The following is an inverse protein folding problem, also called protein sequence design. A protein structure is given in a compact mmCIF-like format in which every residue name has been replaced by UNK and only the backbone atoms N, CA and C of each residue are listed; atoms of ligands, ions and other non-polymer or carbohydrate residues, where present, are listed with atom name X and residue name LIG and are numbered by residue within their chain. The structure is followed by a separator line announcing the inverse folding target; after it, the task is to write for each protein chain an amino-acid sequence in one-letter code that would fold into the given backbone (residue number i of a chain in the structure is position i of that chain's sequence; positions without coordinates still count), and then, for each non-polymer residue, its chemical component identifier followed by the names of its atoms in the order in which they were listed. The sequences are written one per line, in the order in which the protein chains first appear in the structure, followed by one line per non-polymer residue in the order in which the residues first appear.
data_IF_089673333762
#
_entry.id   IF_089673333762
#
_cell.length_a   1.000
_cell.length_b   1.000
_cell.length_c   1.000
_cell.angle_alpha   90.00
_cell.angle_beta   90.00
_cell.angle_gamma   90.00
#
_symmetry.space_group_name_H-M   'P 1'
#
loop_
_entity.id
_entity.type
_entity.pdbx_description
1 polymer ?
#
# COMPACT_ATOMS: atom_id res chain seq x y z
N UNK A 1 -15.73 6.61 9.65
CA UNK A 1 -14.26 7.10 10.64
C UNK A 1 -13.40 6.13 10.60
N UNK A 2 -12.06 6.51 10.38
CA UNK A 2 -11.14 5.24 10.75
C UNK A 2 -11.03 4.50 12.04
N UNK A 3 -10.98 3.25 12.15
CA UNK A 3 -11.35 2.27 13.45
C UNK A 3 -10.03 2.37 14.23
N UNK A 4 -9.34 2.49 15.24
CA UNK A 4 -8.25 1.72 15.82
C UNK A 4 -8.06 0.74 15.97
N UNK A 5 -7.18 -0.12 15.30
CA UNK A 5 -6.18 -1.28 15.42
C UNK A 5 -5.46 -1.40 16.40
N UNK A 6 -4.86 -1.04 17.15
CA UNK A 6 -3.77 -1.19 18.16
C UNK A 6 -2.38 -0.40 17.80
N UNK A 7 -1.52 -0.17 18.63
CA UNK A 7 -0.35 0.15 18.45
C UNK A 7 -0.50 2.03 17.76
N UNK A 8 -1.63 2.34 18.34
CA UNK A 8 -1.37 4.00 17.75
C UNK A 8 -2.21 3.40 16.14
N UNK A 9 -1.99 2.78 15.54
CA UNK A 9 -3.01 2.59 14.41
C UNK A 9 -4.22 2.35 14.12
N UNK A 10 -4.70 3.10 12.73
CA UNK A 10 -6.16 2.85 12.34
C UNK A 10 -6.04 2.32 11.15
N UNK A 11 -7.53 1.51 11.32
CA UNK A 11 -7.98 0.86 9.65
C UNK A 11 -8.61 2.07 8.93
N UNK A 12 -7.88 1.88 7.55
CA UNK A 12 -8.99 2.98 6.67
C UNK A 12 -10.32 2.74 6.32
N UNK A 13 -11.13 4.18 6.43
CA UNK A 13 -12.13 4.01 6.46
C UNK A 13 -12.90 3.21 5.22
N UNK A 14 -13.48 2.15 5.09
CA UNK A 14 -14.25 1.17 3.84
C UNK A 14 -14.46 2.08 2.71
N UNK A 15 -14.85 3.78 2.63
CA UNK A 15 -14.89 4.49 1.64
C UNK A 15 -13.44 4.95 1.29
N UNK A 16 -12.46 4.82 1.91
CA UNK A 16 -11.09 5.63 1.12
C UNK A 16 -10.37 4.23 0.76
N UNK A 17 -10.77 2.89 1.51
CA UNK A 17 -10.38 1.79 0.48
C UNK A 17 -10.84 1.34 -0.57
N UNK A 18 -12.02 1.85 -0.95
CA UNK A 18 -12.91 2.29 -2.35
C UNK A 18 -12.47 2.72 -3.19
N UNK A 19 -12.30 4.01 -2.80
CA UNK A 19 -11.63 5.42 -3.68
C UNK A 19 -10.07 5.15 -3.82
N UNK A 20 -9.02 4.37 -3.34
CA UNK A 20 -7.95 3.99 -2.99
C UNK A 20 -8.31 2.86 -4.51
N UNK A 21 -8.54 1.84 -3.85
CA UNK A 21 -8.58 0.85 -5.23
C UNK A 21 -8.97 1.23 -6.57
N UNK A 22 -10.19 1.73 -6.46
CA UNK A 22 -10.25 2.38 -7.70
C UNK A 22 -9.31 3.43 -9.07
N UNK A 23 -8.54 4.26 -7.83
CA UNK A 23 -7.76 5.07 -8.89
C UNK A 23 -6.76 4.38 -8.81
N UNK A 24 -5.73 3.10 -8.01
CA UNK A 24 -5.43 2.31 -8.37
C UNK A 24 -5.39 1.73 -9.47
N UNK A 25 -6.39 1.04 -10.14
CA UNK A 25 -7.22 0.32 -10.92
C UNK A 25 -6.27 -1.13 -10.87
N UNK A 26 -6.07 -1.77 -10.26
CA UNK A 26 -5.53 -2.86 -10.49
C UNK A 26 -6.32 -3.95 -11.79
N UNK A 27 -5.05 -4.66 -11.91
CA UNK A 27 -5.65 -5.76 -12.79
C UNK A 27 -4.93 -7.14 -12.75
N UNK A 28 -6.10 -7.98 -13.10
CA UNK A 28 -5.42 -9.39 -13.31
C UNK A 28 -4.11 -9.78 -13.39
N UNK A 29 -3.32 -10.23 -12.41
CA UNK A 29 -1.80 -10.73 -12.58
C UNK A 29 -1.07 -9.98 -12.08
N UNK A 30 -1.39 -8.16 -12.24
CA UNK A 30 -0.99 -7.70 -11.14
C UNK A 30 0.30 -7.67 -10.57
N UNK A 31 1.71 -7.44 -10.05
CA UNK A 31 2.17 -7.29 -8.85
C UNK A 31 1.88 -6.04 -8.21
N UNK A 32 1.38 -6.20 -7.14
CA UNK A 32 1.18 -4.79 -5.95
C UNK A 32 2.47 -4.67 -5.09
N UNK A 33 2.67 -3.66 -4.51
CA UNK A 33 3.23 -3.22 -3.34
C UNK A 33 2.50 -2.74 -2.23
N UNK A 34 1.90 -2.75 -1.37
CA UNK A 34 1.22 -1.86 -0.20
C UNK A 34 2.32 -1.58 1.28
N UNK A 35 2.04 -0.39 0.73
CA UNK A 35 3.08 0.29 1.93
C UNK A 35 1.99 0.68 3.47
N UNK A 36 2.13 -0.12 4.47
CA UNK A 36 1.14 -0.15 5.90
C UNK A 36 0.00 -0.97 5.32
N UNK A 37 0.67 -1.92 6.20
CA UNK A 37 -0.51 -3.57 6.09
C UNK A 37 -1.69 -3.39 6.95
N UNK A 38 -1.15 -2.53 7.96
CA UNK A 38 -2.45 -2.41 9.24
C UNK A 38 -3.31 -3.92 9.50
N UNK A 39 -4.65 -4.24 9.43
CA UNK A 39 -4.87 -5.41 9.29
C UNK A 39 -4.89 -6.28 8.67
N UNK A 40 -4.66 -5.77 6.98
CA UNK A 40 -4.58 -6.59 5.88
C UNK A 40 -5.73 -6.67 5.15
N UNK A 41 -6.57 -5.38 5.47
CA UNK A 41 -8.16 -5.97 4.66
C UNK A 41 -7.67 -5.08 3.74
N UNK A 42 -7.01 -4.36 3.41
CA UNK A 42 -6.81 -3.14 1.91
C UNK A 42 -6.06 -4.68 0.66
N UNK A 43 -5.21 -4.90 1.94
CA UNK A 43 -4.29 -6.13 0.54
C UNK A 43 -5.54 -7.37 0.34
N UNK A 44 -6.46 -7.84 1.01
CA UNK A 44 -7.10 -8.89 0.81
C UNK A 44 -8.58 -7.96 -0.36
N UNK A 45 -8.43 -7.10 -0.32
CA UNK A 45 -9.59 -6.36 -1.48
C UNK A 45 -8.23 -6.64 -2.87
N UNK A 46 -7.15 -6.00 -2.59
CA UNK A 46 -6.47 -6.09 -3.89
C UNK A 46 -5.81 -7.78 -4.62
N UNK A 47 -5.76 -8.58 -3.53
CA UNK A 47 -5.41 -9.83 -3.95
C UNK A 47 -6.71 -10.72 -4.37
N UNK A 48 -8.34 -10.05 -4.36
CA UNK A 48 -9.17 -10.54 -4.96
C UNK A 48 -9.13 -10.16 -6.48
N UNK A 49 -8.85 -8.70 -6.62
CA UNK A 49 -8.83 -8.38 -7.97
C UNK A 49 -7.54 -8.82 -8.80
N UNK A 50 -6.26 -9.20 -8.04
CA UNK A 50 -5.11 -9.41 -9.33
C UNK A 50 -4.86 -10.94 -9.11
N UNK A 51 -5.53 -11.81 -8.19
CA UNK A 51 -5.44 -12.87 -7.91
C UNK A 51 -6.67 -13.52 -7.97
N UNK A 52 -7.89 -13.39 -8.37
CA UNK A 52 -9.26 -13.95 -8.58
C UNK A 52 -8.89 -15.58 -8.45
N UNK A 53 -9.70 -16.28 -7.37
CA UNK A 53 -9.97 -17.52 -7.11
C UNK A 53 -10.38 -18.64 -8.50
N UNK A 54 -11.62 -18.09 -9.02
CA UNK A 54 -11.71 -18.14 -10.51
C UNK A 54 -11.19 -18.88 -11.49
N UNK A 55 -9.77 -18.09 -11.81
CA UNK A 55 -9.01 -18.28 -12.42
C UNK A 55 -7.33 -19.22 -11.69
N UNK A 56 -7.00 -19.81 -12.53
CA UNK A 56 -5.77 -20.85 -12.08
C UNK A 56 -4.70 -20.03 -11.97
N UNK A 57 -3.76 -20.32 -10.81
CA UNK A 57 -2.87 -19.88 -10.33
C UNK A 57 -1.47 -19.14 -10.98
N UNK A 58 -1.21 -19.67 -12.07
CA UNK A 58 -0.45 -18.97 -12.97
C UNK A 58 -0.65 -17.87 -13.92
N UNK A 59 -2.23 -17.40 -13.58
CA UNK A 59 -2.57 -16.48 -14.18
C UNK A 59 -2.63 -15.35 -12.88
N UNK A 60 -2.39 -15.69 -11.69
CA UNK A 60 -2.92 -14.70 -10.77
C UNK A 60 -1.48 -13.82 -10.91
N UNK A 61 -1.72 -12.64 -9.64
CA UNK A 61 -0.99 -11.55 -9.71
C UNK A 61 -0.30 -11.86 -8.49
N UNK A 62 0.38 -11.10 -7.23
CA UNK A 62 0.24 -11.02 -6.03
C UNK A 62 0.50 -10.05 -5.54
N UNK A 63 0.78 -9.55 -3.86
CA UNK A 63 0.53 -8.35 -3.03
C UNK A 63 1.49 -8.73 -2.21
N UNK A 64 2.54 -7.96 -2.06
CA UNK A 64 4.12 -8.05 -1.07
C UNK A 64 3.34 -6.39 -0.52
N UNK A 65 2.82 -6.46 1.00
CA UNK A 65 2.51 -5.79 2.01
C UNK A 65 3.81 -5.40 2.74
N UNK A 66 3.79 -3.97 3.44
CA UNK A 66 4.93 -3.93 4.01
C UNK A 66 4.84 -3.27 5.30
N UNK A 67 5.13 -3.70 6.85
CA UNK A 67 4.67 -3.34 8.04
C UNK A 67 5.80 -2.70 8.85
N UNK A 68 5.83 -1.45 9.32
CA UNK A 68 7.11 -1.25 10.31
C UNK A 68 7.20 -1.85 11.81
N UNK A 69 5.81 -1.98 11.74
CA UNK A 69 5.50 -2.58 13.70
C UNK A 69 5.31 -4.11 13.32
N UNK A 70 6.17 -4.77 13.91
CA UNK A 70 6.55 -6.12 14.10
C UNK A 70 5.02 -6.74 14.77
N UNK A 71 4.25 -6.72 16.03
CA UNK A 71 3.14 -6.97 15.76
C UNK A 71 2.27 -6.74 15.38
N UNK A 72 1.80 -6.03 14.46
CA UNK A 72 0.99 -5.59 13.57
C UNK A 72 1.17 -6.67 12.49
N UNK A 73 2.16 -6.77 11.90
CA UNK A 73 2.54 -7.45 10.59
C UNK A 73 2.10 -9.30 11.36
N UNK A 74 2.52 -9.33 12.40
CA UNK A 74 1.96 -10.89 12.74
C UNK A 74 0.49 -11.22 12.94
N UNK A 75 -0.14 -10.01 12.95
CA UNK A 75 -1.43 -9.84 13.35
C UNK A 75 -2.15 -10.05 11.84
N UNK A 76 -2.27 -9.45 11.49
CA UNK A 76 -2.09 -8.75 9.73
C UNK A 76 -2.07 -10.69 8.99
N UNK A 77 -0.55 -10.99 9.37
CA UNK A 77 -0.52 -12.17 8.83
C UNK A 77 -1.25 -13.48 9.06
N UNK A 78 -1.53 -13.47 10.52
CA UNK A 78 -2.46 -14.64 10.64
C UNK A 78 -3.74 -13.97 10.24
N UNK A 79 -4.52 -12.75 10.27
CA UNK A 79 -6.01 -12.97 9.83
C UNK A 79 -5.98 -13.20 8.03
N UNK A 80 -5.11 -13.06 7.03
CA UNK A 80 -5.18 -13.41 6.15
C UNK A 80 -4.82 -14.57 5.53
N UNK A 81 -4.10 -15.47 6.76
CA UNK A 81 -3.81 -16.72 6.56
C UNK A 81 -5.25 -17.36 6.59
N UNK A 82 -6.16 -17.67 8.03
CA UNK A 82 -7.34 -17.49 8.25
C UNK A 82 -8.33 -16.73 7.06
N UNK A 83 -8.05 -16.15 6.38
CA UNK A 83 -8.99 -15.50 5.86
C UNK A 83 -8.99 -16.06 4.20
N UNK A 84 -7.86 -16.85 4.06
CA UNK A 84 -7.55 -18.05 2.77
C UNK A 84 -6.45 -17.47 1.87
N UNK A 85 -5.62 -16.16 2.52
CA UNK A 85 -5.02 -15.50 1.42
C UNK A 85 -3.77 -15.44 1.35
N UNK A 86 -3.24 -16.62 2.11
CA UNK A 86 -1.57 -16.79 2.42
C UNK A 86 -0.76 -17.39 0.78
N UNK A 87 -1.51 -17.81 0.27
CA UNK A 87 -1.28 -18.03 -1.54
C UNK A 87 -1.08 -16.84 -2.29
N UNK A 88 -1.71 -15.64 -2.14
CA UNK A 88 -1.54 -14.30 -2.71
C UNK A 88 -1.03 -12.77 -1.97
N UNK A 89 -0.86 -13.28 -1.01
CA UNK A 89 -0.08 -12.08 -0.18
C UNK A 89 0.76 -12.43 0.48
N UNK A 90 1.81 -11.54 0.51
CA UNK A 90 3.06 -11.97 1.25
C UNK A 90 3.22 -10.44 2.64
N UNK A 91 3.16 -10.93 4.06
CA UNK A 91 3.43 -9.74 4.75
C UNK A 91 4.95 -9.70 5.00
N UNK A 92 5.36 -8.60 5.03
CA UNK A 92 7.02 -8.27 5.22
C UNK A 92 6.77 -6.87 6.46
N UNK A 93 7.93 -7.52 7.22
CA UNK A 93 7.89 -6.59 8.51
C UNK A 93 9.46 -5.19 7.84
N UNK A 94 9.43 -4.08 8.19
CA UNK A 94 10.22 -3.68 7.65
C UNK A 94 9.63 -1.82 7.33
N UNK A 95 11.22 -1.06 6.81
CA UNK A 95 10.50 0.33 6.38
C UNK A 95 10.10 0.43 5.01
N UNK A 96 8.36 0.96 4.99
CA UNK A 96 7.63 0.59 3.61
C UNK A 96 8.18 1.72 2.75
N UNK A 97 8.84 3.43 3.54
CA UNK A 97 9.42 3.93 2.63
C UNK A 97 10.32 3.80 1.60
N UNK A 98 11.40 2.75 2.29
CA UNK A 98 12.35 1.86 1.39
C UNK A 98 11.55 1.33 0.21
N UNK A 99 10.24 0.56 0.67
CA UNK A 99 9.51 0.20 -0.65
C UNK A 99 9.95 -1.68 -0.20
N UNK A 100 10.55 -2.11 -1.15
CA UNK A 100 10.43 -4.03 -1.00
C UNK A 100 11.33 -4.18 -2.45
N UNK A 101 12.56 -3.84 -2.73
CA UNK A 101 13.21 -3.84 -3.89
C UNK A 101 13.00 -5.58 -4.21
N UNK A 102 13.09 -6.70 -3.21
CA UNK A 102 13.53 -8.15 -3.74
C UNK A 102 12.43 -8.42 -5.15
N UNK A 103 11.24 -8.13 -4.39
CA UNK A 103 9.82 -8.03 -5.56
C UNK A 103 9.36 -7.46 -6.67
N UNK A 104 10.77 -6.05 -6.66
CA UNK A 104 10.14 -5.00 -7.79
C UNK A 104 11.04 -5.49 -8.86
N UNK A 105 10.62 -4.60 -10.15
CA UNK A 105 9.04 -3.47 -10.12
C UNK A 105 8.14 -4.12 -10.32
N UNK A 106 6.93 -2.91 -9.83
CA UNK A 106 5.61 -3.45 -9.52
C UNK A 106 5.09 -2.70 -10.23
N UNK A 107 3.72 -3.33 -10.47
CA UNK A 107 2.94 -2.72 -11.55
C UNK A 107 2.01 -1.79 -10.76
N UNK A 108 1.79 -1.56 -9.62
CA UNK A 108 1.43 -0.67 -8.80
C UNK A 108 1.65 -0.58 -7.45
N UNK A 109 1.69 0.24 -6.94
CA UNK A 109 2.40 0.93 -5.41
C UNK A 109 0.75 1.77 -4.51
N UNK A 110 0.48 1.02 -3.83
CA UNK A 110 -0.42 1.95 -2.54
C UNK A 110 0.02 1.88 -1.27
N UNK A 111 -0.13 2.94 -1.06
CA UNK A 111 0.09 3.86 0.38
C UNK A 111 -0.61 4.41 1.19
N UNK A 112 -0.69 3.80 2.42
CA UNK A 112 -2.12 3.78 3.44
C UNK A 112 -1.49 4.43 4.64
N UNK A 113 -0.46 5.39 4.18
CA UNK A 113 -0.32 6.09 5.24
C UNK A 113 0.40 7.88 4.97
N UNK A 114 -0.05 9.12 5.49
CA UNK A 114 0.47 9.80 4.73
C UNK A 114 2.04 10.41 4.93
N UNK A 115 2.39 11.01 3.80
CA UNK A 115 3.87 10.91 3.59
C UNK A 115 4.00 12.37 3.21
N UNK A 116 5.27 12.81 3.52
CA UNK A 116 5.68 14.55 3.65
C UNK A 116 5.75 14.73 1.93
N UNK A 117 6.34 13.70 1.48
CA UNK A 117 6.10 13.80 -0.21
C UNK A 117 6.76 12.27 -0.99
N UNK A 118 6.64 11.81 -2.03
CA UNK A 118 6.94 10.74 -2.71
C UNK A 118 7.97 10.22 -3.05
N UNK A 119 7.91 9.31 -2.09
CA UNK A 119 9.46 8.67 -1.70
C UNK A 119 9.73 7.86 -2.92
N UNK A 120 11.52 8.26 -3.02
CA UNK A 120 12.00 7.85 -4.09
C UNK A 120 12.05 6.62 -4.40
N UNK A 121 12.45 5.33 -3.40
CA UNK A 121 12.63 3.97 -3.51
C UNK A 121 11.17 3.40 -4.31
N UNK A 122 10.26 4.11 -3.95
CA UNK A 122 8.87 3.99 -4.65
C UNK A 122 8.75 3.79 -6.24
N UNK A 123 9.38 5.02 -6.58
CA UNK A 123 9.07 5.67 -7.66
C UNK A 123 9.93 4.91 -8.36
N UNK A 124 11.13 4.45 -8.16
CA UNK A 124 12.40 3.53 -8.77
C UNK A 124 11.90 1.97 -8.74
N UNK A 125 11.05 1.71 -7.91
CA UNK A 125 10.46 0.05 -8.22
C UNK A 125 9.04 0.14 -9.24
N UNK A 126 8.45 1.13 -9.14
CA UNK A 126 7.46 1.29 -9.73
C UNK A 126 8.20 0.72 -11.62
N UNK A 127 6.68 0.38 -12.41
CA UNK A 127 7.18 0.02 -13.84
C UNK A 127 7.22 1.59 -14.86
N UNK A 128 7.27 1.51 -15.45
CA UNK A 128 6.80 2.70 -16.79
C UNK A 128 5.74 1.80 -17.01
N UNK A 129 4.51 2.95 -16.89
CA UNK A 129 3.39 2.73 -17.39
C UNK A 129 2.04 2.46 -15.90
N UNK A 130 3.39 2.01 -14.66
CA UNK A 130 2.80 1.86 -13.75
C UNK A 130 2.18 3.51 -12.70
N UNK A 131 1.75 2.86 -11.38
CA UNK A 131 0.50 4.09 -11.30
C UNK A 131 1.15 3.79 -9.32
N UNK A 132 1.11 5.03 -8.71
CA UNK A 132 1.21 4.86 -7.15
C UNK A 132 0.15 5.71 -6.59
N UNK A 133 -0.89 5.02 -5.84
CA UNK A 133 -1.99 6.12 -4.85
C UNK A 133 -1.34 6.25 -3.60
N UNK A 134 -1.02 7.60 -3.05
CA UNK A 134 0.06 7.74 -2.24
C UNK A 134 -0.84 9.30 -1.24
N UNK A 135 -1.01 9.59 0.32
CA UNK A 135 -1.64 10.56 0.75
C UNK A 135 -0.18 11.45 0.87
N UNK A 136 -0.53 12.75 0.59
CA UNK A 136 0.58 13.79 0.63
C UNK A 136 0.34 14.90 1.14
N UNK A 137 1.05 14.99 2.35
CA UNK A 137 0.62 16.50 3.04
C UNK A 137 1.54 16.21 4.10
N UNK A 138 0.86 17.32 5.14
CA UNK A 138 1.37 17.06 6.55
C UNK A 138 1.14 16.05 7.43
N UNK A 139 1.38 16.14 8.81
CA UNK A 139 1.11 14.71 9.76
C UNK A 139 -0.18 14.57 10.09
N UNK A 140 -0.97 16.09 9.63
CA UNK A 140 -2.40 16.01 10.00
C UNK A 140 -3.64 15.84 8.86
N UNK A 141 -2.91 16.24 7.81
CA UNK A 141 -3.93 16.87 6.41
C UNK A 141 -2.95 16.05 5.31
N UNK A 142 -3.88 15.78 4.60
CA UNK A 142 -2.97 14.92 3.03
C UNK A 142 -4.45 15.22 2.38
N UNK A 143 -3.58 15.29 0.88
CA UNK A 143 -4.68 15.11 -0.38
C UNK A 143 -3.83 13.81 -1.00
N UNK A 144 -4.93 13.15 -1.48
CA UNK A 144 -4.97 11.73 -2.21
C UNK A 144 -3.63 12.01 -3.54
N UNK A 145 -2.92 11.90 -3.78
CA UNK A 145 -1.74 11.76 -5.16
C UNK A 145 -1.91 10.70 -6.01
N UNK A 146 -2.10 10.83 -6.79
CA UNK A 146 -2.38 9.58 -8.16
C UNK A 146 -1.10 9.61 -9.00
N UNK A 147 -0.35 9.05 -9.14
CA UNK A 147 1.36 9.46 -9.70
C UNK A 147 1.08 7.94 -10.91
N UNK A 148 1.32 8.34 -12.11
CA UNK A 148 1.80 7.14 -13.37
C UNK A 148 3.39 7.69 -13.69
N UNK A 149 3.49 6.64 -14.06
CA UNK A 149 5.50 6.63 -14.34
C UNK A 149 5.43 6.65 -15.68
N UNK A 150 5.81 7.49 -16.09
CA UNK A 150 6.17 7.54 -17.61
C UNK A 150 7.21 7.50 -18.66
N UNK A 151 7.58 7.08 -19.56
CA UNK A 151 9.35 7.39 -20.39
C UNK A 151 9.90 8.83 -19.76
N UNK A 152 9.46 9.78 -20.04
CA UNK A 152 9.42 11.36 -19.52
C UNK A 152 9.68 11.53 -17.85
N UNK A 153 9.03 10.82 -16.90
CA UNK A 153 8.97 11.54 -15.92
C UNK A 153 7.22 10.74 -15.31
N UNK A 154 6.64 11.79 -14.28
CA UNK A 154 5.61 11.41 -13.13
C UNK A 154 4.66 12.24 -13.71
N UNK A 155 3.73 11.61 -14.02
CA UNK A 155 2.27 12.36 -14.38
C UNK A 155 1.32 12.10 -12.82
N UNK A 156 1.06 13.76 -12.47
CA UNK A 156 0.74 13.59 -11.17
C UNK A 156 -0.69 14.29 -11.26
N UNK A 157 -1.91 13.36 -10.64
CA UNK A 157 -3.50 14.09 -10.48
C UNK A 157 -3.32 13.99 -9.05
N UNK A 158 -3.44 15.22 -8.07
CA UNK A 158 -3.97 15.22 -6.95
C UNK A 158 -5.93 15.54 -6.95
N UNK A 159 -5.91 14.51 -6.26
CA UNK A 159 -7.70 14.20 -5.74
C UNK A 159 -8.09 14.68 -4.59
N UNK A 160 -8.83 14.06 -3.77
CA UNK A 160 -9.14 14.26 -2.62
C UNK A 160 -8.77 14.23 -1.60
N UNK A 161 -8.89 15.32 -0.38
CA UNK A 161 -8.13 15.40 0.96
C UNK A 161 -8.46 14.06 1.75
N UNK A 162 -7.65 13.83 2.64
CA UNK A 162 -7.85 12.85 3.36
C UNK A 162 -7.29 12.79 4.56
N UNK A 163 -7.19 12.14 5.65
CA UNK A 163 -6.24 11.61 7.00
C UNK A 163 -6.00 10.73 7.19
N UNK A 164 -4.76 10.47 6.87
CA UNK A 164 -4.05 9.18 7.24
C UNK A 164 -2.91 9.01 8.20
N UNK A 165 -2.93 8.19 9.07
CA UNK A 165 -1.64 7.94 9.78
C UNK A 165 -0.48 8.54 9.29
N UNK A 166 0.86 8.96 9.99
CA UNK A 166 1.83 9.38 9.21
C UNK A 166 2.65 8.34 8.61
N UNK A 167 3.58 8.32 7.58
CA UNK A 167 4.18 7.31 7.13
C UNK A 167 5.75 7.41 7.87
N UNK A 168 6.04 6.54 8.70
CA UNK A 168 7.34 6.60 9.51
C UNK A 168 8.14 5.73 8.52
N UNK A 169 9.19 6.36 8.71
CA UNK A 169 10.49 5.76 7.73
C UNK A 169 11.61 6.55 7.37
N UNK A 170 12.62 5.72 6.56
CA UNK A 170 13.82 6.55 6.43
C UNK A 170 13.32 7.98 5.64
N UNK A 171 12.63 7.47 4.53
CA UNK A 171 12.05 8.33 3.45
C UNK A 171 10.83 9.07 3.53
N UNK A 172 10.17 9.36 5.21
CA UNK A 172 8.91 9.86 5.47
C UNK A 172 9.24 10.11 6.42
N UNK A 173 7.89 10.91 7.20
CA UNK A 173 7.75 11.30 8.45
C UNK A 173 8.78 10.23 9.62
N UNK A 174 9.93 11.50 10.71
CA UNK A 174 10.54 10.53 11.66
C UNK A 174 9.13 10.21 12.64
N UNK A 175 10.05 9.32 13.05
CA UNK A 175 9.04 8.78 14.00
C UNK A 175 8.90 9.26 15.94
N UNK A 176 8.65 8.87 16.40
CA UNK A 176 8.55 9.53 18.39
C UNK A 176 9.43 8.77 18.72
N UNK A 177 10.50 9.67 19.49
CA UNK A 177 11.46 8.60 20.28
C UNK A 177 10.27 8.34 21.59
N UNK A 178 10.11 7.04 21.82
CA UNK A 178 9.82 6.43 22.47
C UNK A 178 10.32 5.87 23.99
#
# INVERSE_FOLDING_TARGET
EPLPIGFGQTISAPHMVVIMTEELDPEIGWKVLEVGTGSGYQASVIAEIVAPKELPPEKWGHVYTIERIEALAKRAKINLERAGYADRVTVIVGDGTLGYPEASPYDGIIVTAGAPKIPDPLINQLKIGGRIVIPIGDRYFQRLYVVEKTETGLKINIKTPCVFVPLVGKEGFEGEER
#
